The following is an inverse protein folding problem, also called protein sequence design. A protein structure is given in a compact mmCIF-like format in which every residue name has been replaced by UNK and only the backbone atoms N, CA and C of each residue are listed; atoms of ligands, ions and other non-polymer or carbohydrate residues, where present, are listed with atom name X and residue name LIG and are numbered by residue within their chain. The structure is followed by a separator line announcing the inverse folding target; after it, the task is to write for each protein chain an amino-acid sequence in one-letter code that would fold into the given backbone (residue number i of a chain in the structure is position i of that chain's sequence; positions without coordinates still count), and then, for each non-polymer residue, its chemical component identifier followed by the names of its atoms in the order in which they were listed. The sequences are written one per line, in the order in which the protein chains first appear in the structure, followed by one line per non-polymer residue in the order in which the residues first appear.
data_IF_619537935797
#
_entry.id   IF_619537935797
#
_cell.length_a   1.000
_cell.length_b   1.000
_cell.length_c   1.000
_cell.angle_alpha   90.00
_cell.angle_beta   90.00
_cell.angle_gamma   90.00
#
_symmetry.space_group_name_H-M   'P 1'
#
loop_
_entity.id
_entity.type
_entity.pdbx_description
1 polymer ?
#
# COMPACT_ATOMS: atom_id res chain seq x y z
N UNK A 1 11.32 -13.31 13.31
CA UNK A 1 12.09 -13.20 12.67
C UNK A 1 12.37 -12.44 11.12
N UNK A 2 13.54 -11.41 11.77
CA UNK A 2 13.63 -10.42 11.29
C UNK A 2 14.23 -10.41 9.87
N UNK A 3 13.62 -10.37 8.83
CA UNK A 3 14.31 -10.25 7.64
C UNK A 3 16.23 -9.30 6.70
N UNK A 4 16.18 -8.70 8.79
CA UNK A 4 17.64 -7.98 8.42
C UNK A 4 18.52 -8.53 9.38
N UNK A 5 18.41 -9.47 10.24
CA UNK A 5 19.71 -9.80 10.61
C UNK A 5 19.88 -11.08 9.98
N UNK A 6 21.28 -10.94 10.59
CA UNK A 6 22.21 -12.47 10.21
C UNK A 6 21.35 -13.79 10.53
N UNK A 7 20.82 -13.76 11.33
CA UNK A 7 20.22 -15.03 11.81
C UNK A 7 19.15 -15.41 10.73
N UNK A 8 18.46 -14.59 10.36
CA UNK A 8 17.19 -14.93 9.47
C UNK A 8 17.29 -15.27 8.05
N UNK A 9 18.72 -14.25 7.65
CA UNK A 9 19.41 -14.39 6.43
C UNK A 9 19.96 -16.03 6.30
N UNK A 10 20.64 -16.51 7.46
CA UNK A 10 20.83 -18.03 7.63
C UNK A 10 19.85 -18.95 7.51
N UNK A 11 18.74 -18.47 8.25
CA UNK A 11 17.79 -19.82 8.30
C UNK A 11 17.17 -19.63 6.56
N UNK A 12 16.95 -19.02 5.99
CA UNK A 12 16.36 -18.80 4.82
C UNK A 12 17.51 -19.45 3.66
N UNK A 13 18.88 -19.35 4.15
CA UNK A 13 19.76 -20.11 3.20
C UNK A 13 20.47 -21.47 3.42
N UNK A 14 20.19 -21.61 4.93
CA UNK A 14 19.73 -23.39 5.42
C UNK A 14 18.32 -23.86 4.89
N UNK A 15 17.60 -23.11 5.15
CA UNK A 15 16.18 -23.56 4.51
C UNK A 15 16.48 -24.05 2.56
N UNK A 16 16.95 -23.04 1.35
CA UNK A 16 16.87 -22.98 0.24
C UNK A 16 18.23 -23.85 -0.35
N UNK A 17 19.30 -23.71 0.88
CA UNK A 17 20.89 -24.67 0.29
C UNK A 17 20.78 -26.02 1.25
N UNK A 18 20.06 -26.50 1.48
CA UNK A 18 20.09 -27.53 2.55
C UNK A 18 21.38 -28.59 2.96
N UNK A 19 22.03 -28.58 2.12
CA UNK A 19 23.58 -29.49 1.47
C UNK A 19 24.37 -28.78 1.24
N UNK A 20 24.29 -27.52 1.55
CA UNK A 20 25.85 -26.30 0.93
C UNK A 20 25.72 -25.83 2.91
N UNK A 21 25.75 -26.03 3.91
CA UNK A 21 25.88 -25.98 5.18
C UNK A 21 27.30 -24.58 5.12
N UNK A 22 26.65 -23.10 5.42
CA UNK A 22 27.67 -22.30 5.22
C UNK A 22 27.05 -21.35 6.29
N UNK A 23 28.15 -20.49 6.68
CA UNK A 23 27.71 -19.60 7.68
C UNK A 23 28.09 -18.11 7.44
N UNK A 24 26.87 -17.49 6.83
CA UNK A 24 26.86 -16.04 6.22
C UNK A 24 27.09 -15.40 7.38
N UNK A 25 27.88 -14.20 6.80
CA UNK A 25 28.92 -13.38 7.24
C UNK A 25 28.69 -11.75 6.56
N UNK A 26 28.55 -10.85 7.59
CA UNK A 26 28.37 -9.89 6.67
C UNK A 26 29.59 -9.30 5.31
N UNK A 27 30.12 -9.49 4.97
CA UNK A 27 31.13 -9.60 3.91
C UNK A 27 30.72 -10.91 2.58
N UNK A 28 29.84 -11.64 3.31
CA UNK A 28 29.48 -12.62 1.98
C UNK A 28 28.95 -11.76 1.33
N UNK A 29 29.21 -12.23 -0.14
CA UNK A 29 28.31 -12.28 -1.51
C UNK A 29 26.55 -12.57 -1.49
N UNK A 30 26.27 -13.21 -0.51
CA UNK A 30 24.83 -13.71 -0.41
C UNK A 30 24.27 -12.80 0.74
N UNK A 31 24.85 -11.98 1.59
CA UNK A 31 24.27 -10.53 2.30
C UNK A 31 24.19 -9.60 1.55
N UNK A 32 24.90 -9.25 0.93
CA UNK A 32 24.60 -7.80 -0.14
C UNK A 32 23.15 -7.66 -1.11
N UNK A 33 23.09 -8.51 -1.89
CA UNK A 33 22.15 -9.16 -2.63
C UNK A 33 20.55 -8.97 -1.78
N UNK A 34 20.60 -9.55 -0.46
CA UNK A 34 19.47 -9.89 0.47
C UNK A 34 19.19 -8.88 0.80
N UNK A 35 20.03 -7.80 1.36
CA UNK A 35 19.64 -6.37 2.13
C UNK A 35 19.66 -5.55 1.12
N UNK A 36 19.88 -5.59 -0.23
CA UNK A 36 19.65 -4.26 -1.14
C UNK A 36 18.13 -4.88 -1.96
N UNK A 37 17.80 -6.41 -1.99
CA UNK A 37 16.72 -6.67 -2.81
C UNK A 37 15.56 -6.29 -1.30
N UNK A 38 15.75 -6.33 0.08
CA UNK A 38 14.59 -6.08 1.25
C UNK A 38 14.45 -4.84 0.96
N UNK A 39 15.87 -3.74 0.30
CA UNK A 39 15.73 -2.10 0.56
C UNK A 39 14.80 -1.90 -0.91
N UNK A 40 15.18 -2.34 -2.09
CA UNK A 40 14.00 -2.08 -3.21
C UNK A 40 12.41 -2.66 -2.57
N UNK A 41 12.38 -3.69 -2.23
CA UNK A 41 10.68 -4.03 -1.66
C UNK A 41 10.27 -3.40 -0.77
N UNK A 42 11.05 -2.69 0.46
CA UNK A 42 10.57 -1.52 1.28
C UNK A 42 10.18 -0.41 0.19
N UNK A 43 10.61 0.08 -0.84
CA UNK A 43 10.88 1.52 -1.33
C UNK A 43 9.69 1.12 -1.98
N UNK A 44 9.35 0.22 -2.47
CA UNK A 44 8.15 -0.51 -3.64
C UNK A 44 6.95 -0.36 -2.61
N UNK A 45 6.86 -0.92 -1.34
CA UNK A 45 5.92 -0.97 -0.39
C UNK A 45 5.65 0.70 -0.46
N UNK A 46 6.44 1.46 0.05
CA UNK A 46 6.08 2.59 1.08
C UNK A 46 5.90 3.19 -0.09
N UNK A 47 6.47 3.25 -2.04
CA UNK A 47 5.57 4.24 -2.98
C UNK A 47 4.24 3.74 -3.20
N UNK A 48 4.02 2.45 -2.84
CA UNK A 48 2.03 2.33 -3.38
C UNK A 48 2.00 2.40 -2.40
N UNK A 49 1.72 2.34 -1.16
CA UNK A 49 1.12 2.69 0.40
C UNK A 49 0.86 4.40 0.37
N UNK A 50 1.94 5.15 0.06
CA UNK A 50 1.51 6.58 -0.50
C UNK A 50 0.47 6.84 -1.66
N UNK A 51 0.58 6.13 -2.43
CA UNK A 51 -0.20 6.21 -3.99
C UNK A 51 -1.75 5.61 -2.86
N UNK A 52 -1.80 4.76 -2.70
CA UNK A 52 -2.95 3.97 -1.91
C UNK A 52 -3.70 4.89 -0.91
N UNK A 53 -2.73 5.11 0.01
CA UNK A 53 -3.04 6.25 1.14
C UNK A 53 -3.61 7.81 0.33
N UNK A 54 -3.31 8.11 -0.14
CA UNK A 54 -3.35 9.66 -0.97
C UNK A 54 -5.29 9.22 -1.45
N UNK A 55 -5.14 7.69 -2.20
CA UNK A 55 -6.20 7.88 -3.13
C UNK A 55 -7.50 7.78 -2.22
N UNK A 56 -7.63 7.02 -0.66
CA UNK A 56 -8.39 6.70 -0.03
C UNK A 56 -8.45 7.70 0.19
N UNK A 57 -7.46 8.93 1.35
CA UNK A 57 -7.85 10.11 1.62
C UNK A 57 -8.35 11.33 0.89
N UNK A 58 -8.28 11.32 -0.13
CA UNK A 58 -9.16 12.07 -1.43
C UNK A 58 -10.38 11.68 -1.69
N UNK A 59 -10.89 10.11 -1.71
CA UNK A 59 -12.00 9.91 -1.54
C UNK A 59 -12.85 9.91 -0.50
N UNK A 60 -12.07 9.73 0.47
CA UNK A 60 -13.00 10.20 2.08
C UNK A 60 -13.05 11.63 2.62
N UNK A 61 -12.09 12.16 2.57
CA UNK A 61 -12.57 13.72 2.53
C UNK A 61 -13.30 14.87 1.69
N UNK A 62 -13.69 14.28 0.36
CA UNK A 62 -14.53 14.35 -0.92
C UNK A 62 -16.08 13.99 0.33
N UNK A 63 -16.23 13.02 0.87
CA UNK A 63 -17.64 12.00 0.87
C UNK A 63 -17.62 12.69 2.51
N UNK A 64 -16.87 12.97 3.18
CA UNK A 64 -17.12 13.22 4.42
C UNK A 64 -17.10 15.34 4.51
N UNK A 65 -16.79 15.69 3.86
CA UNK A 65 -16.81 17.20 3.85
C UNK A 65 -15.37 17.68 4.29
N UNK A 66 -14.20 17.11 4.55
CA UNK A 66 -13.32 17.36 5.16
C UNK A 66 -12.21 18.59 4.55
N UNK A 67 -12.92 19.46 4.40
CA UNK A 67 -12.73 20.70 3.75
C UNK A 67 -10.80 21.29 4.35
N UNK A 68 -11.08 21.55 5.77
CA UNK A 68 -10.08 21.93 6.04
C UNK A 68 -9.22 21.19 6.60
N UNK A 69 -7.60 21.69 6.68
CA UNK A 69 -6.37 20.98 7.33
C UNK A 69 -6.74 20.62 8.58
N UNK A 70 -7.36 21.05 9.43
CA UNK A 70 -7.33 20.48 11.11
C UNK A 70 -7.98 19.28 10.97
N UNK A 71 -9.33 19.53 10.00
CA UNK A 71 -10.05 18.66 10.12
C UNK A 71 -10.19 17.02 9.43
N UNK A 72 -8.97 17.33 8.43
CA UNK A 72 -8.14 16.42 7.79
C UNK A 72 -7.24 15.56 9.11
N UNK A 73 -6.45 16.38 9.75
CA UNK A 73 -5.43 15.86 10.69
C UNK A 73 -5.93 15.02 11.98
N UNK A 74 -7.31 16.09 12.26
CA UNK A 74 -8.18 15.15 13.11
C UNK A 74 -8.53 13.74 12.93
N UNK A 75 -9.06 13.76 11.83
CA UNK A 75 -9.36 12.48 10.96
C UNK A 75 -8.30 11.85 11.26
N UNK A 76 -7.08 11.81 10.37
CA UNK A 76 -6.26 10.52 10.63
C UNK A 76 -5.66 10.43 11.75
N UNK A 77 -5.95 11.25 13.17
CA UNK A 77 -5.59 11.11 14.01
C UNK A 77 -6.62 10.27 15.65
N UNK A 78 -7.81 10.27 14.32
CA UNK A 78 -8.76 9.29 14.91
C UNK A 78 -8.79 8.28 14.81
N UNK A 79 -8.39 7.93 13.25
CA UNK A 79 -7.85 6.49 12.51
C UNK A 79 -6.89 6.13 13.45
N UNK A 80 -6.05 6.85 14.30
CA UNK A 80 -5.02 5.40 14.87
C UNK A 80 -5.33 5.59 16.01
N UNK A 81 -6.63 5.78 17.19
CA UNK A 81 -6.69 6.01 18.22
C UNK A 81 -7.16 3.93 18.45
N UNK A 82 -6.34 3.46 18.91
CA UNK A 82 -6.57 2.02 19.41
C UNK A 82 -7.51 1.71 20.72
N UNK A 83 -8.41 0.81 20.67
CA UNK A 83 -9.36 0.84 21.28
C UNK A 83 -9.65 -0.36 22.72
N UNK A 84 -8.17 -0.78 22.25
CA UNK A 84 -7.49 -1.24 23.90
C UNK A 84 -7.44 -2.88 23.36
N UNK A 85 -8.15 -3.63 22.36
CA UNK A 85 -8.52 -4.95 21.66
C UNK A 85 -7.63 -4.94 20.73
N UNK A 86 -7.44 -4.09 19.54
CA UNK A 86 -6.76 -4.28 18.33
C UNK A 86 -5.68 -3.11 18.44
N UNK A 87 -4.32 -3.62 18.08
CA UNK A 87 -3.33 -2.32 17.58
C UNK A 87 -3.52 -1.83 16.28
N UNK A 88 -3.71 -0.34 16.14
CA UNK A 88 -4.07 0.24 15.17
C UNK A 88 -5.05 0.37 14.41
N UNK A 89 -6.60 0.51 15.34
CA UNK A 89 -7.54 0.04 13.80
C UNK A 89 -7.29 1.64 13.01
N UNK A 90 -7.35 0.49 11.72
CA UNK A 90 -8.01 1.75 10.71
C UNK A 90 -9.52 1.38 10.42
N UNK A 91 -10.30 2.49 11.28
CA UNK A 91 -11.52 2.04 11.37
C UNK A 91 -12.04 2.91 9.85
N UNK A 92 -12.37 1.67 8.76
CA UNK A 92 -13.39 1.79 8.06
C UNK A 92 -14.39 1.05 8.63
N UNK A 93 -15.48 2.06 8.56
CA UNK A 93 -16.85 1.25 8.83
C UNK A 93 -17.49 1.30 7.11
N UNK A 94 -17.51 -0.15 6.64
CA UNK A 94 -17.85 -0.25 5.82
C UNK A 94 -19.62 -0.05 5.94
N UNK A 95 -20.34 1.07 5.38
CA UNK A 95 -21.96 1.15 5.44
C UNK A 95 -22.46 0.05 4.95
N UNK A 96 -23.08 -1.01 5.55
CA UNK A 96 -23.74 -2.13 5.12
C UNK A 96 -25.04 -1.71 4.26
N UNK A 97 -25.48 -2.72 3.78
CA UNK A 97 -26.95 -2.47 2.81
C UNK A 97 -27.86 -2.06 3.89
N UNK A 98 -27.80 -1.81 5.10
CA UNK A 98 -28.95 -2.01 6.24
C UNK A 98 -28.76 -0.28 6.24
N UNK A 99 -29.36 0.79 5.94
CA UNK A 99 -29.40 1.83 6.81
C UNK A 99 -29.84 2.01 8.16
N UNK A 100 -28.70 2.68 9.39
CA UNK A 100 -28.21 2.76 10.03
C UNK A 100 -28.00 1.73 11.38
N UNK A 101 -27.11 0.69 10.65
CA UNK A 101 -26.75 -0.42 11.13
C UNK A 101 -24.80 0.49 11.05
N UNK A 102 -24.32 0.06 12.69
CA UNK A 102 -23.05 0.29 12.14
C UNK A 102 -22.48 -0.47 11.46
N UNK A 103 -21.77 -0.01 10.61
CA UNK A 103 -21.22 -0.53 9.31
C UNK A 103 -20.19 -2.16 9.69
N UNK A 104 -20.22 -3.16 9.21
CA UNK A 104 -19.35 -4.12 8.94
C UNK A 104 -17.73 -3.81 9.41
N UNK A 105 -17.04 -3.85 10.48
CA UNK A 105 -15.72 -3.69 11.16
C UNK A 105 -14.94 -4.41 10.03
N UNK A 106 -14.11 -3.81 9.34
CA UNK A 106 -12.75 -4.65 8.62
C UNK A 106 -11.79 -4.61 9.81
N UNK A 107 -11.17 -6.10 9.77
CA UNK A 107 -10.71 -6.07 10.85
C UNK A 107 -8.47 -5.53 10.60
N UNK A 108 -7.95 -5.28 11.24
CA UNK A 108 -7.03 -5.03 11.31
C UNK A 108 -6.44 -6.07 10.02
N UNK A 109 -5.58 -4.83 9.22
CA UNK A 109 -5.06 -5.34 7.99
C UNK A 109 -5.64 -5.75 6.70
N UNK A 110 -7.29 -5.32 6.96
CA UNK A 110 -8.27 -5.63 5.50
C UNK A 110 -8.65 -4.17 5.19
N UNK A 111 -7.79 -3.17 5.57
CA UNK A 111 -8.21 -1.46 4.77
C UNK A 111 -7.75 -1.66 3.31
N UNK A 112 -8.35 -0.82 2.61
CA UNK A 112 -8.39 -0.92 1.33
C UNK A 112 -7.13 -0.06 1.14
N UNK A 113 -5.95 0.88 1.94
CA UNK A 113 -4.96 0.77 1.43
C UNK A 113 -3.52 -0.21 1.65
N UNK A 114 -4.50 -1.34 2.61
CA UNK A 114 -3.43 -2.10 3.15
C UNK A 114 -3.03 -3.35 2.36
N UNK A 115 -4.98 -3.42 1.90
CA UNK A 115 -5.03 -4.37 0.76
C UNK A 115 -4.41 -4.00 -0.88
N UNK A 116 -4.21 -2.59 -1.19
CA UNK A 116 -3.91 -2.07 -2.19
C UNK A 116 -2.44 -2.62 -2.25
N UNK A 117 -1.47 -2.10 -1.39
CA UNK A 117 -0.12 -2.18 -0.66
C UNK A 117 0.41 -3.37 -0.48
N UNK A 118 -0.37 -4.10 -0.25
CA UNK A 118 0.07 -5.57 -0.45
C UNK A 118 -0.32 -5.90 -1.81
N UNK A 119 -1.19 -5.99 -2.72
CA UNK A 119 -1.70 -6.54 -4.42
C UNK A 119 -0.32 -5.87 -4.55
N UNK A 120 -0.02 -4.86 -4.45
CA UNK A 120 1.35 -4.56 -5.25
C UNK A 120 2.34 -4.92 -4.95
N UNK A 121 2.54 -6.00 -4.18
CA UNK A 121 3.39 -7.35 -3.74
C UNK A 121 3.75 -8.27 -4.99
N UNK A 122 2.23 -8.48 -5.00
CA UNK A 122 2.12 -10.12 -6.00
C UNK A 122 2.43 -9.37 -7.17
N UNK A 123 2.07 -8.57 -7.53
CA UNK A 123 2.30 -7.93 -9.10
C UNK A 123 3.76 -8.07 -9.60
N UNK A 124 5.03 -7.22 -8.28
CA UNK A 124 5.77 -7.00 -8.28
C UNK A 124 6.47 -8.06 -8.43
N UNK A 125 6.13 -9.17 -7.95
CA UNK A 125 6.83 -10.25 -7.56
C UNK A 125 6.28 -11.22 -8.70
N UNK A 126 5.31 -10.47 -9.68
CA UNK A 126 5.46 -11.64 -11.52
C UNK A 126 4.18 -13.04 -10.98
N UNK A 127 3.86 -12.88 -9.45
CA UNK A 127 2.58 -13.73 -9.07
C UNK A 127 1.35 -13.33 -10.21
N UNK A 128 1.22 -13.59 -11.32
CA UNK A 128 0.12 -13.07 -12.30
C UNK A 128 -1.49 -13.75 -11.86
N UNK A 129 -1.44 -14.82 -10.72
CA UNK A 129 -2.15 -15.20 -10.07
C UNK A 129 -2.83 -14.47 -9.35
N UNK A 130 -3.97 -13.89 -9.12
CA UNK A 130 -4.64 -13.21 -7.97
C UNK A 130 -4.51 -13.94 -6.38
N UNK A 131 -4.58 -13.45 -5.69
CA UNK A 131 -4.00 -14.40 -4.15
C UNK A 131 -5.14 -14.98 -4.13
N UNK A 132 -4.87 -16.35 -3.69
CA UNK A 132 -6.11 -17.13 -3.18
C UNK A 132 -7.03 -17.02 -1.82
N UNK A 133 -8.22 -17.01 -2.07
CA UNK A 133 -9.21 -16.90 -0.59
C UNK A 133 -9.19 -17.91 0.33
N UNK A 134 -8.23 -18.49 0.44
CA UNK A 134 -7.98 -19.34 1.70
C UNK A 134 -6.56 -18.54 2.28
N UNK A 135 -6.43 -19.20 3.64
CA UNK A 135 -4.86 -18.83 4.04
C UNK A 135 -3.90 -20.01 3.48
N UNK A 136 -3.14 -20.00 2.93
CA UNK A 136 -1.91 -20.51 2.42
C UNK A 136 -0.96 -21.61 3.53
N UNK A 137 -1.79 -21.53 4.83
CA UNK A 137 -1.07 -22.26 6.16
C UNK A 137 0.24 -21.36 6.46
N UNK A 138 0.37 -21.70 7.54
CA UNK A 138 1.24 -21.06 8.85
C UNK A 138 2.88 -21.04 7.93
N UNK A 139 3.48 -21.62 7.61
CA UNK A 139 4.61 -22.13 6.85
C UNK A 139 4.41 -20.66 6.02
N UNK A 140 3.71 -20.54 5.02
CA UNK A 140 3.31 -19.69 3.76
C UNK A 140 2.73 -18.81 3.74
N UNK A 141 2.54 -18.02 5.05
CA UNK A 141 1.67 -16.54 5.15
C UNK A 141 2.42 -15.93 5.12
N UNK A 142 2.40 -14.69 4.57
CA UNK A 142 3.25 -13.34 3.86
C UNK A 142 3.66 -12.72 5.41
N UNK A 143 3.65 -12.73 6.55
CA UNK A 143 3.98 -12.22 7.58
C UNK A 143 4.52 -10.85 7.64
N UNK A 144 6.05 -11.08 7.07
CA UNK A 144 6.93 -9.87 6.69
C UNK A 144 6.51 -9.22 6.20
N UNK A 145 5.84 -9.72 4.74
CA UNK A 145 5.27 -8.17 3.54
C UNK A 145 4.25 -7.89 4.15
N UNK A 146 3.43 -8.57 4.98
CA UNK A 146 2.24 -7.86 5.73
C UNK A 146 2.67 -6.65 6.49
N UNK A 147 3.32 -7.26 7.16
CA UNK A 147 3.97 -6.15 8.29
C UNK A 147 4.48 -4.96 7.43
N UNK A 148 5.16 -5.04 6.78
CA UNK A 148 5.78 -4.19 5.90
C UNK A 148 4.97 -3.14 5.37
N UNK A 149 4.16 -3.74 4.33
CA UNK A 149 2.97 -3.13 3.71
C UNK A 149 2.15 -1.85 5.28
N UNK A 150 1.95 -2.65 6.13
CA UNK A 150 0.97 -2.23 7.29
C UNK A 150 2.11 -0.80 7.81
N UNK A 151 3.07 -0.80 8.18
CA UNK A 151 3.89 0.02 8.43
C UNK A 151 3.94 1.05 7.96
N UNK A 152 4.24 0.61 6.31
CA UNK A 152 4.50 1.66 5.09
C UNK A 152 3.18 2.24 4.69
N UNK A 153 1.41 1.52 4.79
CA UNK A 153 0.48 2.46 5.09
C UNK A 153 0.22 3.44 6.33
N UNK A 154 0.73 3.16 7.50
CA UNK A 154 0.86 4.14 8.85
C UNK A 154 1.62 5.08 8.34
N UNK A 155 3.25 5.03 8.08
CA UNK A 155 3.93 6.16 7.28
C UNK A 155 3.06 6.93 6.85
N UNK A 156 2.59 6.25 5.42
CA UNK A 156 1.97 7.50 4.35
C UNK A 156 0.41 8.29 4.96
N UNK A 157 -0.07 7.54 6.13
CA UNK A 157 -0.89 8.18 6.71
C UNK A 157 -0.37 9.55 7.39
N UNK A 158 0.98 9.15 8.57
CA UNK A 158 1.26 10.25 9.45
C UNK A 158 1.64 11.27 8.32
N UNK A 159 2.71 11.07 7.05
CA UNK A 159 3.07 12.01 6.51
C UNK A 159 1.46 13.20 6.17
N UNK A 160 0.52 12.60 5.19
CA UNK A 160 -0.88 13.14 5.27
C UNK A 160 -1.50 13.75 6.76
N UNK A 161 -1.32 13.60 7.95
CA UNK A 161 -1.61 14.31 9.18
C UNK A 161 -1.28 15.74 9.40
N UNK A 162 0.87 15.56 9.09
CA UNK A 162 1.53 16.65 9.32
C UNK A 162 1.51 17.78 8.19
N UNK A 163 1.65 17.19 7.17
CA UNK A 163 1.63 18.13 5.47
C UNK A 163 3.03 18.40 5.14
N UNK A 164 4.55 17.89 6.33
CA UNK A 164 5.38 17.28 5.90
C UNK A 164 5.87 16.25 4.95
N UNK A 165 5.26 16.93 3.81
CA UNK A 165 5.82 15.60 2.58
C UNK A 165 7.19 15.11 2.64
N UNK A 166 7.96 14.41 3.52
CA UNK A 166 8.94 13.98 3.65
C UNK A 166 10.43 14.67 4.18
N UNK A 167 10.56 15.29 5.09
CA UNK A 167 12.30 15.75 5.55
C UNK A 167 13.01 14.56 5.23
N UNK A 168 14.60 14.19 4.90
CA UNK A 168 15.11 13.36 4.60
C UNK A 168 15.78 12.61 5.63
N UNK A 169 15.60 12.40 7.13
CA UNK A 169 15.59 11.71 8.03
C UNK A 169 14.05 11.18 8.43
N UNK A 170 12.99 10.71 7.50
CA UNK A 170 12.11 9.58 7.81
C UNK A 170 11.75 8.84 6.67
N UNK A 171 12.46 8.46 5.70
CA UNK A 171 12.86 8.16 5.05
C UNK A 171 12.11 6.19 5.36
N UNK A 172 11.65 5.07 5.11
CA UNK A 172 11.52 4.39 4.93
C UNK A 172 12.52 3.06 4.82
N UNK A 173 13.03 3.09 6.42
CA UNK A 173 14.04 2.28 6.69
C UNK A 173 13.81 1.72 8.20
N UNK A 174 15.23 1.02 8.15
CA UNK A 174 15.12 -0.24 9.50
C UNK A 174 15.19 0.21 10.66
N UNK A 175 16.17 1.60 10.89
CA UNK A 175 16.08 2.58 12.04
C UNK A 175 14.73 3.25 12.64
N UNK A 176 14.13 3.66 11.20
CA UNK A 176 12.83 4.26 11.91
C UNK A 176 11.96 3.72 11.84
N UNK A 177 11.63 2.54 10.82
CA UNK A 177 10.26 2.04 10.66
C UNK A 177 10.36 0.54 11.50
N UNK A 178 11.05 -0.17 11.63
CA UNK A 178 11.60 -1.43 11.90
C UNK A 178 10.88 -1.64 13.05
N UNK A 179 11.08 -1.04 13.93
CA UNK A 179 10.27 -1.39 15.30
C UNK A 179 8.98 -1.06 15.11
N UNK A 180 8.58 -0.46 14.37
CA UNK A 180 6.76 -0.35 14.45
C UNK A 180 6.50 -1.99 13.19
N UNK A 181 7.34 -2.27 12.11
CA UNK A 181 7.50 -3.36 11.81
C UNK A 181 7.23 -4.95 11.95
N UNK A 182 8.18 -4.86 13.62
CA UNK A 182 8.23 -5.86 14.02
C UNK A 182 7.42 -6.14 14.76
N UNK A 183 6.77 -5.24 15.66
CA UNK A 183 5.05 -4.94 16.17
C UNK A 183 4.26 -5.68 15.67
N UNK A 184 4.06 -5.22 14.46
CA UNK A 184 3.34 -6.11 13.47
C UNK A 184 3.18 -7.17 13.12
N UNK A 185 4.69 -8.01 12.85
CA UNK A 185 4.72 -8.90 12.94
C UNK A 185 4.62 -9.98 13.52
N UNK A 186 4.58 -9.91 14.99
CA UNK A 186 4.76 -10.37 16.60
C UNK A 186 3.10 -10.00 16.57
N UNK A 187 2.23 -9.58 16.35
CA UNK A 187 0.71 -9.71 16.88
C UNK A 187 0.68 -10.26 15.32
N UNK A 188 0.83 -10.91 13.91
CA UNK A 188 0.57 -11.11 12.69
C UNK A 188 0.77 -12.73 13.21
N UNK A 189 1.98 -12.72 14.14
CA UNK A 189 2.02 -13.83 13.97
C UNK A 189 1.71 -15.28 15.44
N UNK A 190 1.54 -14.01 15.98
CA UNK A 190 1.13 -14.66 17.66
C UNK A 190 -0.44 -14.68 18.39
N UNK A 191 -1.09 -13.49 17.43
CA UNK A 191 -2.57 -12.92 18.28
C UNK A 191 -3.54 -13.46 16.85
N UNK A 192 -2.95 -13.64 15.38
CA UNK A 192 -3.70 -13.87 14.05
C UNK A 192 -4.34 -15.27 14.19
N UNK A 193 -5.56 -15.90 14.84
CA UNK A 193 -5.82 -17.42 14.89
C UNK A 193 -6.27 -17.52 12.92
N UNK A 194 -6.49 -18.94 12.43
CA UNK A 194 -6.73 -18.90 10.99
C UNK A 194 -7.62 -18.08 10.64
N UNK A 195 -8.99 -17.97 11.37
CA UNK A 195 -9.45 -17.46 10.71
C UNK A 195 -9.69 -15.87 10.45
N UNK A 196 -9.20 -15.22 11.19
CA UNK A 196 -8.26 -13.99 10.72
C UNK A 196 -7.42 -13.92 9.66
N UNK A 197 -6.60 -15.26 9.34
CA UNK A 197 -5.60 -14.68 8.24
C UNK A 197 -6.84 -15.65 6.55
N UNK A 198 -7.76 -16.31 7.06
CA UNK A 198 -8.87 -16.20 5.85
C UNK A 198 -9.95 -15.29 5.60
N UNK A 199 -9.55 -14.40 6.46
CA UNK A 199 -10.97 -13.16 6.13
C UNK A 199 -9.66 -12.12 5.30
N UNK A 200 -8.34 -12.50 6.12
CA UNK A 200 -7.48 -11.16 5.32
C UNK A 200 -7.57 -11.72 4.00
N UNK A 201 -6.64 -13.15 3.33
CA UNK A 201 -7.33 -13.81 2.23
C UNK A 201 -8.35 -13.00 1.11
N UNK A 202 -9.53 -13.82 1.87
CA UNK A 202 -10.82 -13.61 1.32
C UNK A 202 -11.26 -11.89 1.01
N UNK A 203 -10.66 -10.86 1.96
CA UNK A 203 -10.42 -9.71 1.90
C UNK A 203 -9.40 -8.90 0.70
N UNK A 204 -8.36 -9.37 0.45
CA UNK A 204 -7.50 -9.11 -0.22
C UNK A 204 -7.81 -9.76 -2.01
N UNK A 205 -8.57 -10.85 -1.81
CA UNK A 205 -9.16 -11.71 -3.39
C UNK A 205 -10.31 -10.61 -3.47
N UNK A 206 -11.29 -10.72 -3.25
CA UNK A 206 -12.27 -9.64 -3.40
C UNK A 206 -11.72 -8.05 -3.62
N UNK A 207 -10.73 -7.44 -3.00
CA UNK A 207 -10.00 -6.27 -3.51
C UNK A 207 -9.62 -6.51 -4.79
N UNK A 208 -8.60 -7.36 -5.21
CA UNK A 208 -8.03 -7.62 -6.36
C UNK A 208 -9.54 -7.51 -7.63
N UNK A 209 -10.18 -8.24 -7.34
CA UNK A 209 -11.44 -8.48 -8.06
C UNK A 209 -12.35 -6.96 -8.56
N UNK A 210 -12.50 -6.69 -7.30
CA UNK A 210 -12.85 -5.35 -7.27
C UNK A 210 -11.85 -4.32 -8.42
N UNK A 211 -10.88 -4.46 -7.97
CA UNK A 211 -9.46 -3.26 -8.64
C UNK A 211 -9.54 -3.85 -10.16
N UNK A 212 -9.58 -5.05 -10.87
CA UNK A 212 -9.46 -5.11 -12.28
C UNK A 212 -11.05 -5.04 -12.65
N UNK A 213 -11.96 -5.00 -11.82
CA UNK A 213 -13.53 -4.58 -12.68
C UNK A 213 -13.31 -2.92 -12.88
N UNK A 214 -12.74 -2.62 -12.08
CA UNK A 214 -12.51 -0.78 -12.06
C UNK A 214 -12.17 -0.40 -13.06
N UNK A 215 -10.56 -1.23 -13.49
CA UNK A 215 -9.85 -1.43 -14.83
C UNK A 215 -10.33 -1.52 -16.07
N UNK A 216 -11.28 -2.72 -16.24
CA UNK A 216 -11.81 -3.30 -16.97
C UNK A 216 -13.06 -2.28 -17.68
N UNK A 217 -13.28 -1.35 -16.81
CA UNK A 217 -14.48 -0.19 -16.88
C UNK A 217 -13.98 1.17 -18.10
N UNK A 218 -12.86 1.08 -17.02
CA UNK A 218 -11.76 2.37 -17.71
C UNK A 218 -11.66 2.11 -19.33
N UNK A 219 -10.84 0.75 -19.68
CA UNK A 219 -10.55 0.34 -20.32
C UNK A 219 -11.53 0.30 -21.53
N UNK A 220 -12.93 0.44 -21.39
CA UNK A 220 -13.74 -0.27 -22.32
C UNK A 220 -14.78 1.17 -22.43
N UNK A 221 -13.99 2.76 -22.07
CA UNK A 221 -14.75 3.97 -22.20
C UNK A 221 -13.93 4.35 -23.60
N UNK A 222 -15.14 3.93 -24.84
CA UNK A 222 -14.88 4.58 -26.22
C UNK A 222 -13.72 5.60 -26.05
N UNK A 223 -13.01 6.17 -26.43
CA UNK A 223 -12.36 7.26 -26.81
C UNK A 223 -13.15 8.13 -27.62
N UNK A 224 -13.69 8.70 -26.91
CA UNK A 224 -14.87 9.56 -27.51
C UNK A 224 -14.23 10.28 -28.80
N UNK A 225 -13.90 10.24 -30.39
CA UNK A 225 -13.59 10.65 -31.06
C UNK A 225 -13.44 11.91 -31.11
N UNK A 226 -12.91 12.96 -30.77
CA UNK A 226 -12.42 14.60 -30.64
C UNK A 226 -13.17 14.89 -32.00
N UNK A 227 -14.79 15.25 -31.12
CA UNK A 227 -15.53 15.55 -33.00
C UNK A 227 -14.02 17.12 -32.97
N UNK A 228 -13.74 17.45 -34.07
CA UNK A 228 -12.92 18.44 -34.79
C UNK A 228 -14.21 19.27 -35.52
N UNK A 229 -13.37 20.22 -33.99
CA UNK A 229 -14.11 21.49 -34.26
C UNK A 229 -13.51 22.24 -35.73
N UNK A 230 -14.47 22.63 -36.59
CA UNK A 230 -14.15 23.15 -37.95
C UNK A 230 -13.55 24.27 -37.51
N UNK A 231 -11.66 24.82 -37.68
CA UNK A 231 -11.22 26.28 -37.29
C UNK A 231 -11.77 26.36 -38.11
N UNK A 232 -11.70 28.18 -36.97
CA UNK A 232 -12.52 28.88 -37.70
C UNK A 232 -11.83 29.49 -38.75
N UNK A 233 -12.50 30.51 -39.60
CA UNK A 233 -11.66 30.38 -41.56
C UNK A 233 -10.34 31.63 -40.88
N UNK A 234 -9.44 31.57 -41.27
CA UNK A 234 -8.09 32.11 -41.13
C UNK A 234 -8.26 33.45 -41.39
N UNK A 235 -7.63 34.70 -40.60
CA UNK A 235 -8.38 35.93 -40.61
C UNK A 235 -7.31 36.83 -42.48
N UNK A 236 -8.11 37.29 -43.26
CA UNK A 236 -7.05 37.94 -43.95
C UNK A 236 -5.96 38.08 -43.98
N UNK A 237 -4.62 38.43 -45.04
CA UNK A 237 -3.29 38.67 -44.41
C UNK A 237 -3.27 40.23 -44.40
N UNK A 238 -2.53 40.51 -43.47
CA UNK A 238 -2.20 42.03 -43.10
C UNK A 238 -2.01 42.96 -43.92
N UNK A 239 -2.61 43.89 -44.60
CA UNK A 239 -1.29 44.73 -45.47
C UNK A 239 0.09 45.03 -45.12
N UNK A 240 0.88 44.66 -45.85
CA UNK A 240 2.15 45.28 -46.06
C UNK A 240 2.17 46.42 -45.59
N UNK A 241 3.20 46.91 -44.40
CA UNK A 241 3.68 48.58 -44.33
C UNK A 241 4.62 48.85 -45.23
N UNK A 242 3.59 49.53 -45.69
CA UNK A 242 3.95 50.68 -47.41
C UNK A 242 5.41 51.35 -46.30
N UNK A 243 7.10 51.18 -46.51
CA UNK A 243 7.65 52.45 -46.25
C UNK A 243 8.15 53.39 -47.02
N UNK A 244 7.49 54.72 -46.82
CA UNK A 244 7.77 55.60 -47.61
C UNK A 244 8.59 57.10 -46.60
N UNK A 245 9.29 57.47 -46.86
CA UNK A 245 9.90 58.29 -46.46
C UNK A 245 10.81 58.57 -44.42
#
# INVERSE_FOLDING_TARGET
MFLTDLDSIQASYDIVYPIFPARIRHSDAVYHPTISSLGVLRNHLASAAITAVQRHLTNTFRRKRLDTIHARADYITQLFKSDGDHPIIWREYVVGDIPNHPGTRRGVFQSDPILETLLSYYSSSGIMEAPTCEDPGVGDRPIGVLALATAAVERAYKMHATGDFITSGQQFNTEFWGPTTVKFMDYLANDLNEHHWNSIFSALSSFSAKVSREEAIYNNVPEEEEERVPLPPSDPPSPAADRVC
#
